data_IF_818370023490
#
_entry.id   IF_818370023490
#
_cell.length_a   1.000
_cell.length_b   1.000
_cell.length_c   1.000
_cell.angle_alpha   90.00
_cell.angle_beta   90.00
_cell.angle_gamma   90.00
#
_symmetry.space_group_name_H-M   'P 1'
#
loop_
_entity.id
_entity.type
_entity.pdbx_description
1 polymer ?
#
# COMPACT_ATOMS: atom_id res chain seq x y z
N UNK A 1 -42.50 -1.14 -22.82
CA UNK A 1 -42.13 -2.58 -22.72
C UNK A 1 -41.01 -2.57 -21.56
N UNK A 2 -40.74 -3.00 -20.98
CA UNK A 2 -40.37 -2.92 -19.38
C UNK A 2 -39.06 -3.04 -19.70
N UNK A 3 -37.88 -1.78 -19.37
CA UNK A 3 -36.71 -1.92 -18.14
C UNK A 3 -36.59 -2.51 -16.86
N UNK A 4 -35.44 -3.42 -16.66
CA UNK A 4 -35.53 -3.96 -15.04
C UNK A 4 -35.51 -2.83 -13.89
N UNK A 5 -36.28 -3.23 -13.07
CA UNK A 5 -36.06 -2.63 -11.36
C UNK A 5 -34.30 -2.74 -11.37
N UNK A 6 -33.39 -1.77 -10.84
CA UNK A 6 -32.55 -1.37 -10.08
C UNK A 6 -33.13 -1.85 -8.43
N UNK A 7 -32.64 -2.88 -8.26
CA UNK A 7 -32.62 -3.14 -6.91
C UNK A 7 -32.09 -2.39 -5.80
N UNK A 8 -32.38 -1.27 -5.34
CA UNK A 8 -31.60 -0.21 -4.37
C UNK A 8 -31.54 -0.72 -3.24
N UNK A 9 -30.40 -1.53 -2.74
CA UNK A 9 -30.23 -1.64 -1.57
C UNK A 9 -29.99 -0.64 -0.70
N UNK A 10 -31.00 0.16 0.06
CA UNK A 10 -30.68 1.48 0.75
C UNK A 10 -31.93 0.59 1.57
N UNK A 11 -33.03 0.26 1.82
CA UNK A 11 -33.67 -0.28 3.05
C UNK A 11 -33.00 -0.75 4.18
N UNK A 12 -33.06 -0.61 5.24
CA UNK A 12 -32.80 -1.57 6.41
C UNK A 12 -31.94 -1.42 7.32
N UNK A 13 -30.55 -0.39 7.51
CA UNK A 13 -29.81 -0.71 8.91
C UNK A 13 -30.79 0.74 9.90
N UNK A 14 -31.77 0.16 10.82
CA UNK A 14 -32.39 1.36 11.60
C UNK A 14 -33.04 0.19 12.37
N UNK A 15 -32.09 0.49 13.91
CA UNK A 15 -32.00 1.44 15.02
C UNK A 15 -30.94 0.86 16.09
N UNK A 16 -30.03 0.92 16.37
CA UNK A 16 -30.17 0.80 18.13
C UNK A 16 -28.92 1.69 18.59
N UNK A 17 -29.81 2.83 19.31
CA UNK A 17 -29.61 4.27 20.29
C UNK A 17 -28.59 4.43 19.98
N UNK A 18 -28.80 5.70 19.45
CA UNK A 18 -28.05 7.65 20.28
C UNK A 18 -28.36 7.95 18.81
N UNK A 19 -29.66 8.85 19.27
CA UNK A 19 -30.21 10.27 18.30
C UNK A 19 -29.00 11.20 18.34
N UNK A 20 -28.32 11.52 17.23
CA UNK A 20 -27.86 12.37 17.20
C UNK A 20 -27.93 13.13 15.49
N UNK A 21 -28.72 13.75 15.16
CA UNK A 21 -28.89 14.06 14.30
C UNK A 21 -28.12 14.98 12.80
N UNK A 22 -27.40 13.39 12.36
CA UNK A 22 -26.13 13.70 11.20
C UNK A 22 -27.07 14.39 10.25
N UNK A 23 -26.95 15.61 10.15
CA UNK A 23 -26.36 15.81 8.67
C UNK A 23 -26.09 15.37 7.70
N UNK A 24 -26.92 15.22 6.19
CA UNK A 24 -26.18 14.58 5.06
C UNK A 24 -24.77 15.10 5.04
N UNK A 25 -24.18 16.02 5.26
CA UNK A 25 -23.17 16.45 4.61
C UNK A 25 -21.86 15.91 5.29
N UNK A 26 -22.35 14.90 6.07
CA UNK A 26 -21.15 14.09 6.92
C UNK A 26 -20.61 13.25 6.83
N UNK A 27 -21.50 12.45 5.69
CA UNK A 27 -21.27 10.84 5.30
C UNK A 27 -20.15 10.52 4.23
N UNK A 28 -18.84 10.18 4.73
CA UNK A 28 -17.54 9.92 3.80
C UNK A 28 -18.15 9.15 2.94
N UNK A 29 -18.01 9.27 1.51
CA UNK A 29 -18.44 8.33 0.69
C UNK A 29 -17.11 7.03 0.69
N UNK A 30 -17.35 6.07 1.18
CA UNK A 30 -16.65 5.21 1.74
C UNK A 30 -16.94 4.31 0.58
N UNK A 31 -15.91 3.80 -0.68
CA UNK A 31 -16.53 3.13 -1.28
C UNK A 31 -16.14 1.25 -0.80
N UNK A 32 -16.90 0.18 -1.18
CA UNK A 32 -16.95 -1.35 -0.21
C UNK A 32 -17.06 -2.43 -1.04
N UNK A 33 -15.94 -3.13 -1.16
CA UNK A 33 -16.02 -4.44 -1.67
C UNK A 33 -16.56 -5.35 -0.56
N UNK A 34 -17.37 -6.44 -1.49
CA UNK A 34 -18.56 -7.38 -0.48
C UNK A 34 -17.59 -8.75 -0.65
N UNK A 35 -18.07 -9.98 -0.14
CA UNK A 35 -17.60 -10.99 -0.16
C UNK A 35 -18.60 -12.28 0.50
N UNK A 36 -19.01 -13.12 0.02
CA UNK A 36 -19.85 -13.76 -0.12
C UNK A 36 -18.84 -15.31 0.41
N UNK A 37 -18.79 -16.25 0.82
CA UNK A 37 -18.10 -17.00 1.69
C UNK A 37 -17.07 -17.05 1.15
N UNK A 38 -16.26 -15.85 1.77
CA UNK A 38 -14.49 -15.48 1.47
C UNK A 38 -14.58 -15.55 0.11
N UNK A 39 -15.30 -15.19 -0.90
CA UNK A 39 -15.13 -14.55 -2.19
C UNK A 39 -15.63 -13.39 -2.58
N UNK A 40 -14.66 -12.49 -2.96
CA UNK A 40 -15.29 -11.16 -3.56
C UNK A 40 -16.28 -11.50 -4.80
N UNK A 41 -17.69 -10.26 -4.70
CA UNK A 41 -18.61 -10.09 -5.08
C UNK A 41 -18.28 -9.31 -6.46
N UNK A 42 -17.47 -9.96 -7.52
CA UNK A 42 -17.07 -9.22 -9.09
C UNK A 42 -18.34 -8.68 -9.87
N UNK A 43 -19.46 -9.25 -9.64
CA UNK A 43 -20.91 -9.69 -10.74
C UNK A 43 -22.03 -9.13 -9.54
N UNK A 44 -22.68 -9.32 -9.96
CA UNK A 44 -24.26 -8.95 -9.93
C UNK A 44 -24.64 -10.14 -8.66
N UNK A 45 -25.52 -10.14 -7.54
CA UNK A 45 -25.78 -10.97 -6.63
C UNK A 45 -26.26 -12.13 -7.37
N UNK A 46 -27.37 -12.00 -8.39
CA UNK A 46 -28.04 -12.69 -8.89
C UNK A 46 -27.30 -13.71 -9.78
N UNK A 47 -26.28 -13.41 -10.37
CA UNK A 47 -25.17 -13.78 -11.41
C UNK A 47 -24.17 -14.84 -10.50
N UNK A 48 -24.11 -14.42 -9.75
CA UNK A 48 -23.26 -15.15 -8.49
C UNK A 48 -23.82 -16.28 -7.98
N UNK A 49 -25.07 -16.50 -7.05
CA UNK A 49 -25.82 -17.01 -6.56
C UNK A 49 -26.09 -18.20 -7.65
N UNK A 50 -26.45 -17.62 -9.13
CA UNK A 50 -26.38 -18.87 -10.59
C UNK A 50 -25.33 -19.73 -10.60
N UNK A 51 -24.37 -19.13 -10.46
CA UNK A 51 -23.08 -19.50 -10.80
C UNK A 51 -22.32 -20.40 -9.78
N UNK A 52 -22.68 -20.18 -8.40
CA UNK A 52 -22.52 -21.03 -7.62
C UNK A 52 -23.58 -22.10 -7.17
N UNK A 53 -24.88 -22.10 -7.81
CA UNK A 53 -25.95 -23.15 -7.18
C UNK A 53 -26.43 -22.40 -6.68
N UNK A 54 -26.84 -21.51 -6.00
CA UNK A 54 -27.41 -20.99 -4.45
C UNK A 54 -28.39 -20.99 -4.75
N UNK A 55 -29.60 -21.00 -4.01
CA UNK A 55 -30.61 -20.62 -4.01
C UNK A 55 -31.22 -19.24 -3.12
N UNK A 56 -32.03 -18.28 -4.43
CA UNK A 56 -32.08 -17.35 -3.88
C UNK A 56 -32.66 -16.94 -2.35
N UNK A 57 -33.33 -18.06 -2.06
CA UNK A 57 -34.35 -17.89 -0.47
C UNK A 57 -33.33 -18.62 0.13
N UNK A 58 -31.84 -18.61 0.17
CA UNK A 58 -30.93 -18.73 1.15
C UNK A 58 -30.47 -17.54 2.20
N UNK A 59 -30.66 -17.25 3.13
CA UNK A 59 -30.10 -16.52 4.02
C UNK A 59 -28.86 -16.47 3.46
N UNK A 60 -27.55 -15.48 2.69
CA UNK A 60 -26.18 -15.38 2.77
C UNK A 60 -25.68 -14.42 3.84
N UNK A 61 -24.52 -14.49 4.24
CA UNK A 61 -23.85 -13.86 5.23
C UNK A 61 -22.82 -13.33 4.27
N UNK A 62 -22.99 -11.74 4.04
CA UNK A 62 -22.15 -10.79 3.08
C UNK A 62 -21.21 -9.66 4.35
N UNK A 63 -19.70 -10.51 4.47
CA UNK A 63 -19.07 -9.20 4.77
C UNK A 63 -18.28 -8.07 3.65
N UNK A 64 -18.13 -7.03 4.44
CA UNK A 64 -17.72 -6.22 3.43
C UNK A 64 -16.25 -5.79 3.80
N UNK A 65 -15.50 -5.03 3.09
CA UNK A 65 -14.20 -4.48 3.64
C UNK A 65 -14.27 -2.94 2.59
N UNK A 66 -13.28 -1.76 3.27
CA UNK A 66 -13.26 -0.64 2.21
C UNK A 66 -12.14 -0.99 1.26
N UNK A 67 -13.19 -0.32 0.19
CA UNK A 67 -12.62 -0.47 -1.59
C UNK A 67 -11.02 0.15 -1.74
N UNK A 68 -10.04 -0.72 -1.54
CA UNK A 68 -8.24 -0.02 -1.96
C UNK A 68 -8.17 -0.01 -3.06
N UNK A 69 -8.32 1.33 -3.94
CA UNK A 69 -8.01 1.93 -5.42
C UNK A 69 -6.69 0.89 -5.45
N UNK A 70 -6.57 0.79 -7.00
CA UNK A 70 -5.18 0.11 -7.21
C UNK A 70 -4.07 1.70 -6.70
N UNK A 71 -2.99 1.19 -6.31
CA UNK A 71 -2.07 2.17 -6.23
C UNK A 71 -1.40 3.02 -7.56
N UNK A 72 -1.41 4.21 -7.32
CA UNK A 72 -1.13 4.82 -8.70
C UNK A 72 0.06 4.76 -8.21
N UNK A 73 1.04 4.86 -10.02
CA UNK A 73 2.70 5.73 -9.62
C UNK A 73 2.83 7.10 -9.44
N UNK A 74 3.93 7.58 -8.16
CA UNK A 74 3.81 8.71 -7.72
C UNK A 74 4.75 9.23 -8.63
N UNK A 75 5.99 9.05 -8.49
CA UNK A 75 7.61 9.30 -8.67
C UNK A 75 8.42 8.53 -9.39
N UNK A 76 9.62 8.85 -10.08
CA UNK A 76 10.58 7.38 -9.92
C UNK A 76 11.71 8.60 -10.05
N UNK A 77 12.47 7.80 -9.22
CA UNK A 77 13.88 8.09 -8.92
C UNK A 77 15.31 7.28 -10.01
N UNK A 78 15.57 8.23 -10.26
CA UNK A 78 16.63 7.91 -11.73
C UNK A 78 18.28 7.53 -11.17
N UNK A 79 18.17 6.24 -11.35
CA UNK A 79 19.58 5.36 -11.15
C UNK A 79 20.34 5.19 -12.40
N UNK A 80 22.19 5.25 -12.24
CA UNK A 80 22.60 5.04 -13.74
C UNK A 80 22.83 3.30 -14.23
N UNK A 81 22.37 2.40 -13.43
CA UNK A 81 22.75 0.94 -12.89
C UNK A 81 21.43 0.83 -12.32
N UNK A 82 21.28 -0.78 -12.29
CA UNK A 82 20.49 -1.71 -11.62
C UNK A 82 20.32 -0.87 -10.13
N UNK A 83 19.08 -1.07 -9.69
CA UNK A 83 18.64 -0.73 -8.33
C UNK A 83 18.76 -2.40 -7.53
N UNK A 84 19.13 -2.55 -6.55
CA UNK A 84 19.34 -4.06 -6.48
C UNK A 84 18.77 -4.23 -4.81
N UNK A 85 18.44 -3.00 -4.23
CA UNK A 85 17.59 -3.12 -2.99
C UNK A 85 17.37 -1.26 -2.20
N UNK A 86 15.92 -1.58 -1.59
CA UNK A 86 15.37 -0.22 -1.51
C UNK A 86 15.20 -0.48 0.44
N UNK A 87 15.46 0.60 1.18
CA UNK A 87 14.44 0.52 1.85
C UNK A 87 14.24 1.91 2.67
N UNK A 88 13.04 2.54 3.36
CA UNK A 88 12.47 4.02 3.64
C UNK A 88 12.55 3.54 5.13
N UNK A 89 13.28 4.52 5.92
CA UNK A 89 13.20 5.03 6.46
C UNK A 89 12.86 6.64 7.18
N UNK A 90 11.41 7.07 7.64
CA UNK A 90 11.11 8.59 7.96
C UNK A 90 10.95 9.69 6.39
N UNK A 91 11.45 10.31 6.02
CA UNK A 91 11.39 11.10 5.00
C UNK A 91 12.77 10.81 4.26
N UNK A 92 13.36 9.29 4.05
CA UNK A 92 14.42 9.25 3.67
C UNK A 92 14.49 7.64 2.93
N UNK A 93 14.97 7.63 1.86
CA UNK A 93 14.85 6.39 1.05
C UNK A 93 16.14 6.19 0.80
N UNK A 94 16.36 4.67 1.09
CA UNK A 94 18.29 4.37 1.33
C UNK A 94 17.83 3.43 -0.22
N UNK A 95 19.13 3.84 -1.19
CA UNK A 95 18.90 2.73 -2.37
C UNK A 95 20.56 1.76 -2.67
N UNK A 96 20.80 0.48 -2.68
CA UNK A 96 21.73 0.11 -3.48
C UNK A 96 21.36 0.32 -4.72
N UNK A 97 22.90 0.14 -5.39
CA UNK A 97 22.90 0.08 -6.65
C UNK A 97 24.46 -0.87 -7.27
N UNK A 98 24.09 -1.45 -8.58
CA UNK A 98 24.83 -2.46 -8.95
C UNK A 98 26.32 -1.70 -9.44
N UNK A 99 26.37 -0.66 -9.54
CA UNK A 99 27.69 0.11 -9.65
C UNK A 99 28.36 0.40 -8.60
N UNK A 100 28.45 -0.22 -7.33
CA UNK A 100 28.86 -0.30 -6.31
C UNK A 100 28.50 1.29 -5.40
N UNK A 101 27.58 1.66 -5.42
CA UNK A 101 27.36 3.18 -4.63
C UNK A 101 25.89 2.93 -4.34
N UNK A 102 26.04 3.40 -2.99
CA UNK A 102 24.53 3.85 -2.00
C UNK A 102 24.02 5.46 -2.61
N UNK A 103 22.58 5.41 -2.92
CA UNK A 103 22.37 6.67 -2.91
C UNK A 103 21.40 6.94 -1.65
N UNK A 104 21.24 8.21 -1.38
CA UNK A 104 20.57 8.75 -0.57
C UNK A 104 19.23 9.62 -0.59
N UNK A 105 17.93 9.24 -0.96
CA UNK A 105 16.95 10.05 -1.25
C UNK A 105 16.11 10.63 -0.56
N UNK A 106 15.42 11.64 -0.73
CA UNK A 106 14.47 12.07 0.11
C UNK A 106 12.93 11.50 -0.58
N UNK A 107 12.34 11.37 0.61
CA UNK A 107 10.88 10.94 -0.04
C UNK A 107 9.94 11.78 -1.09
N UNK A 108 10.35 12.94 -1.41
CA UNK A 108 10.10 13.73 -2.35
C UNK A 108 11.28 13.76 -3.56
N UNK A 109 11.74 13.25 -3.91
CA UNK A 109 12.50 12.42 -4.63
C UNK A 109 13.92 13.44 -4.98
N UNK A 110 14.17 14.34 -4.08
CA UNK A 110 15.46 14.81 -4.24
C UNK A 110 16.85 13.75 -3.93
N UNK A 111 17.17 14.09 -5.08
CA UNK A 111 18.82 13.09 -4.33
C UNK A 111 19.74 14.16 -3.38
N UNK A 112 20.33 13.03 -2.57
CA UNK A 112 20.85 13.98 -1.16
C UNK A 112 22.14 13.47 -1.25
N UNK A 113 23.13 12.16 -1.50
CA UNK A 113 24.30 11.88 -1.35
C UNK A 113 24.43 10.23 -1.93
N UNK A 114 25.41 10.20 -2.57
CA UNK A 114 25.98 9.21 -3.31
C UNK A 114 27.30 8.49 -2.68
N UNK A 115 26.96 7.62 -2.10
CA UNK A 115 28.23 6.55 -0.71
C UNK A 115 28.86 6.22 -1.67
N UNK A 116 29.91 6.26 -2.47
CA UNK A 116 31.04 5.10 -3.33
C UNK A 116 31.59 4.52 -2.02
N UNK A 117 32.40 3.82 -2.37
CA UNK A 117 33.57 2.88 -1.87
C UNK A 117 33.52 1.89 -1.45
N UNK A 118 32.00 0.78 -2.49
CA UNK A 118 32.09 -0.62 -2.13
C UNK A 118 32.81 -0.87 -3.55
N UNK A 119 33.68 -2.78 -3.09
CA UNK A 119 34.66 -3.21 -4.15
C UNK A 119 33.54 -3.95 -5.25
N UNK A 120 32.41 -4.41 -4.95
CA UNK A 120 31.64 -4.96 -5.45
C UNK A 120 29.89 -4.52 -5.20
N UNK A 121 28.94 -4.90 -6.44
CA UNK A 121 27.71 -4.69 -6.32
C UNK A 121 26.94 -4.97 -4.85
N UNK A 122 26.12 -3.88 -4.55
CA UNK A 122 25.45 -3.62 -3.08
C UNK A 122 24.13 -5.18 -3.90
N UNK A 123 23.75 -6.12 -2.58
CA UNK A 123 22.82 -6.92 -2.65
C UNK A 123 21.99 -6.56 -1.75
N UNK A 124 21.96 -5.88 -0.76
CA UNK A 124 21.16 -5.73 0.60
C UNK A 124 21.48 -4.23 1.38
N UNK A 125 20.54 -3.59 1.61
CA UNK A 125 20.48 -2.31 2.61
C UNK A 125 19.97 -2.62 4.22
N UNK A 126 19.73 -2.45 5.12
CA UNK A 126 19.44 -1.77 6.65
C UNK A 126 19.71 -0.90 6.99
N UNK A 127 18.46 -0.02 7.21
CA UNK A 127 18.49 1.19 8.41
C UNK A 127 18.71 0.93 10.06
N UNK A 128 19.85 1.18 10.50
CA UNK A 128 20.07 0.30 11.77
C UNK A 128 19.95 1.62 12.90
N UNK A 129 20.02 2.72 12.72
CA UNK A 129 19.31 3.90 13.40
C UNK A 129 19.07 5.11 13.07
N UNK A 130 18.25 6.38 12.80
CA UNK A 130 17.41 7.58 12.03
C UNK A 130 17.50 7.74 13.62
N UNK A 131 18.18 9.24 13.62
CA UNK A 131 18.21 10.32 14.35
C UNK A 131 17.89 11.71 13.54
N UNK A 132 17.18 12.78 14.36
CA UNK A 132 17.43 14.12 13.77
C UNK A 132 18.54 14.28 12.82
N UNK A 133 19.93 13.69 13.64
CA UNK A 133 21.34 14.50 13.46
C UNK A 133 21.63 13.32 12.44
N UNK A 134 21.62 12.32 13.00
CA UNK A 134 22.21 10.92 12.80
C UNK A 134 21.80 9.81 11.88
N UNK A 135 22.23 9.49 10.66
CA UNK A 135 22.00 8.21 10.61
C UNK A 135 22.85 6.94 10.39
N UNK A 136 22.37 5.87 10.89
CA UNK A 136 23.05 4.56 10.73
C UNK A 136 22.66 3.51 9.71
N UNK A 137 23.37 3.35 8.80
CA UNK A 137 22.92 2.08 8.00
C UNK A 137 23.74 0.85 7.84
N UNK A 138 23.67 -0.22 8.11
CA UNK A 138 24.31 -1.34 7.11
C UNK A 138 24.14 -2.11 5.90
N UNK A 139 24.96 -2.34 4.92
CA UNK A 139 25.29 -2.96 3.44
C UNK A 139 26.06 -4.08 3.62
N UNK A 140 24.96 -5.27 2.81
CA UNK A 140 25.73 -6.15 2.41
C UNK A 140 26.11 -6.29 0.89
N UNK A 141 27.69 -6.64 1.10
CA UNK A 141 28.49 -6.77 -0.09
C UNK A 141 28.92 -8.82 -0.44
N UNK A 142 27.99 -9.75 -0.84
CA UNK A 142 28.79 -10.96 -1.04
C UNK A 142 28.41 -11.37 0.38
N UNK A 143 29.44 -12.24 1.42
CA UNK A 143 29.32 -12.62 2.83
C UNK A 143 29.66 -11.67 3.55
N UNK A 144 29.98 -10.31 3.39
CA UNK A 144 30.60 -8.81 3.97
C UNK A 144 28.97 -8.31 4.56
N UNK A 145 29.19 -7.92 5.64
CA UNK A 145 28.05 -6.38 6.39
C UNK A 145 29.29 -5.42 6.93
N UNK A 146 29.30 -4.39 6.28
CA UNK A 146 29.60 -2.99 6.38
C UNK A 146 29.00 -1.75 7.26
N UNK A 147 29.08 -1.29 8.44
CA UNK A 147 27.81 -0.25 8.74
C UNK A 147 28.51 1.03 8.03
N UNK A 148 27.90 1.97 7.81
CA UNK A 148 28.10 3.39 7.53
C UNK A 148 27.06 4.14 8.42
N UNK A 149 27.91 5.49 8.85
CA UNK A 149 27.52 6.30 10.09
C UNK A 149 27.76 7.55 9.03
N UNK A 150 26.44 8.09 9.12
CA UNK A 150 26.26 9.47 8.28
C UNK A 150 25.47 10.59 9.34
N UNK A 151 26.54 11.59 9.76
CA UNK A 151 25.77 12.80 10.82
C UNK A 151 25.42 14.08 9.41
N UNK A 152 23.87 14.87 9.52
CA UNK A 152 23.15 15.73 8.67
C UNK A 152 23.53 16.73 9.85
N UNK A 153 24.38 17.80 8.79
CA UNK A 153 24.46 18.66 9.82
C UNK A 153 24.13 19.92 9.23
#
# INVERSE_FOLDING_TARGET
MLSPLAILITDTISTSSTESQITDEERSDVEFDFLINNQFLRVTLGEFLEENGISSELALDIEYVEHLPPPEPQDCLMHDDWVSAVQVRGSWILAGCYDNTLHLWTTKGKHHLTIPGHSGPIKAVAWVSLNDTQATFVRQVYLITISYYISFT
#
